data_IF_116487638129
#
_entry.id   IF_116487638129
#
_cell.length_a   1.000
_cell.length_b   1.000
_cell.length_c   1.000
_cell.angle_alpha   90.00
_cell.angle_beta   90.00
_cell.angle_gamma   90.00
#
_symmetry.space_group_name_H-M   'P 1'
#
loop_
_entity.id
_entity.type
_entity.pdbx_description
1 polymer ?
#
# COMPACT_ATOMS: atom_id res chain seq x y z
N UNK A 1 -12.30 -25.03 18.67
CA UNK A 1 -12.65 -24.06 18.04
C UNK A 1 -12.14 -22.82 18.21
N UNK A 2 -10.72 -22.45 18.31
CA UNK A 2 -10.14 -20.87 19.04
C UNK A 2 -10.32 -20.40 17.76
N UNK A 3 -11.11 -19.38 17.75
CA UNK A 3 -11.44 -18.22 17.87
C UNK A 3 -10.16 -16.85 17.29
N UNK A 4 -9.22 -17.32 16.61
CA UNK A 4 -8.25 -16.32 16.57
C UNK A 4 -8.97 -14.94 16.35
N UNK A 5 -9.26 -14.06 17.38
CA UNK A 5 -9.58 -12.73 16.62
C UNK A 5 -8.56 -12.13 15.83
N UNK A 6 -8.46 -12.16 15.09
CA UNK A 6 -7.31 -11.52 13.92
C UNK A 6 -7.14 -10.20 14.15
N UNK A 7 -6.20 -9.64 15.19
CA UNK A 7 -6.23 -8.35 15.84
C UNK A 7 -6.02 -7.28 14.45
N UNK A 8 -6.49 -7.55 13.10
CA UNK A 8 -6.64 -6.66 12.16
C UNK A 8 -6.86 -5.15 12.12
N UNK A 9 -7.05 -4.34 13.66
CA UNK A 9 -7.31 -3.42 14.22
C UNK A 9 -6.25 -2.21 13.52
N UNK A 10 -5.39 -1.90 12.16
CA UNK A 10 -4.69 -0.99 12.22
C UNK A 10 -4.66 -0.11 13.56
N UNK A 11 -3.64 0.28 14.21
CA UNK A 11 -3.98 1.35 15.08
C UNK A 11 -4.36 2.58 14.21
N UNK A 12 -5.15 4.01 14.50
CA UNK A 12 -5.55 4.72 13.48
C UNK A 12 -4.11 5.78 13.23
N UNK A 13 -2.94 5.60 14.09
CA UNK A 13 -1.51 6.07 13.56
C UNK A 13 -1.31 5.41 12.56
N UNK A 14 -1.16 4.13 11.98
CA UNK A 14 -0.86 3.02 11.16
C UNK A 14 -1.72 3.01 9.86
N UNK A 15 -2.80 3.35 10.16
CA UNK A 15 -3.59 3.66 9.33
C UNK A 15 -3.48 4.62 8.30
N UNK A 16 -3.00 5.91 9.18
CA UNK A 16 -2.52 7.20 8.80
C UNK A 16 -1.46 7.33 8.02
N UNK A 17 -0.53 6.52 8.49
CA UNK A 17 1.00 6.47 7.89
C UNK A 17 0.67 5.54 6.28
N UNK A 18 -0.28 4.74 6.31
CA UNK A 18 -0.78 3.80 4.93
C UNK A 18 -1.34 4.64 4.10
N UNK A 19 -2.11 5.47 4.51
CA UNK A 19 -2.40 6.44 3.26
C UNK A 19 -1.74 7.80 3.20
N UNK A 20 -1.05 8.04 4.20
CA UNK A 20 -0.06 8.96 3.59
C UNK A 20 1.28 8.78 2.08
N UNK A 21 1.61 7.14 2.67
CA UNK A 21 2.28 6.34 1.94
C UNK A 21 1.86 6.76 0.66
N UNK A 22 -0.13 5.65 0.61
CA UNK A 22 -1.21 5.57 -0.84
C UNK A 22 -0.72 6.71 -1.20
N UNK A 23 -1.11 7.77 -0.12
CA UNK A 23 -1.29 9.22 -1.19
C UNK A 23 0.07 9.85 -1.91
N UNK A 24 1.25 9.74 -1.53
CA UNK A 24 2.72 10.09 -2.14
C UNK A 24 2.83 9.36 -3.27
N UNK A 25 2.75 7.32 -3.07
CA UNK A 25 2.72 6.82 -4.43
C UNK A 25 2.15 6.98 -5.83
N UNK A 26 0.07 7.08 -5.42
CA UNK A 26 -0.64 7.41 -6.22
C UNK A 26 -0.80 8.61 -6.98
N UNK A 27 0.22 9.88 -5.92
CA UNK A 27 -0.11 11.35 -7.07
C UNK A 27 1.23 11.03 -7.21
N UNK A 28 2.36 9.53 -7.67
CA UNK A 28 3.27 10.22 -8.42
C UNK A 28 3.01 9.65 -10.15
N UNK A 29 3.81 10.83 -11.06
CA UNK A 29 3.59 10.67 -12.66
C UNK A 29 3.57 9.15 -13.09
N UNK A 30 4.47 8.45 -12.64
CA UNK A 30 4.43 7.13 -13.11
C UNK A 30 3.36 6.36 -13.03
N UNK A 31 2.34 6.53 -11.69
CA UNK A 31 1.09 6.05 -10.90
C UNK A 31 -0.12 5.90 -11.60
N UNK A 32 -0.54 4.69 -12.23
CA UNK A 32 -1.45 4.11 -12.90
C UNK A 32 -2.70 5.26 -12.36
N UNK A 33 -2.66 6.29 -12.53
CA UNK A 33 -4.28 7.17 -12.09
C UNK A 33 -5.88 6.33 -11.98
N UNK A 34 -6.16 5.38 -12.39
CA UNK A 34 -7.30 4.43 -12.83
C UNK A 34 -7.42 3.96 -11.56
N UNK A 35 -8.52 4.31 -11.19
CA UNK A 35 -9.77 3.91 -10.08
C UNK A 35 -8.96 2.32 -9.85
N UNK A 36 -9.25 1.37 -10.66
CA UNK A 36 -8.46 -0.19 -10.63
C UNK A 36 -6.67 -0.44 -10.23
N UNK A 37 -6.13 0.57 -10.40
CA UNK A 37 -4.49 0.23 -9.89
C UNK A 37 -4.69 0.92 -8.53
N UNK A 38 -5.43 1.97 -8.24
CA UNK A 38 -5.14 2.42 -6.88
C UNK A 38 -5.89 1.85 -5.79
N UNK A 39 -7.67 1.04 -6.14
CA UNK A 39 -7.76 -0.18 -5.04
C UNK A 39 -6.49 -1.36 -4.93
N UNK A 40 -6.58 -1.76 -6.43
CA UNK A 40 -5.17 -3.35 -6.49
C UNK A 40 -4.00 -2.98 -5.37
N UNK A 41 -3.55 -1.39 -5.34
CA UNK A 41 -2.58 -1.45 -4.46
C UNK A 41 -2.87 -0.76 -3.04
N UNK A 42 -3.95 -0.30 -2.44
CA UNK A 42 -4.55 -0.08 -1.61
C UNK A 42 -4.79 -1.36 -0.88
N UNK A 43 -5.32 -2.56 -1.38
CA UNK A 43 -5.13 -3.89 -1.58
C UNK A 43 -4.15 -4.43 -1.00
N UNK A 44 -3.14 -4.39 -1.77
CA UNK A 44 -1.64 -4.91 -1.29
C UNK A 44 -0.76 -4.48 -0.31
N UNK A 45 -1.57 -3.14 -0.52
CA UNK A 45 -0.73 -2.72 1.12
C UNK A 45 -1.18 -2.47 2.45
N UNK A 46 -2.92 -3.12 2.29
CA UNK A 46 -3.61 -3.73 3.78
C UNK A 46 -3.22 -5.39 3.76
N UNK A 47 -2.93 -6.14 2.70
CA UNK A 47 -2.41 -7.74 2.31
C UNK A 47 -1.43 -7.93 3.02
N UNK A 48 -0.39 -6.69 2.39
CA UNK A 48 1.39 -6.44 2.77
C UNK A 48 1.64 -6.25 4.55
N UNK A 49 1.17 -5.80 5.10
CA UNK A 49 0.98 -5.26 6.37
C UNK A 49 0.11 -5.17 7.38
N UNK A 50 -0.65 -6.80 7.17
CA UNK A 50 -1.79 -7.15 8.48
C UNK A 50 -1.01 -6.80 9.53
N UNK A 51 -1.77 -6.48 10.22
CA UNK A 51 -1.81 -5.76 12.24
C UNK A 51 -0.64 -4.52 11.84
N UNK A 52 -0.77 -3.55 11.02
CA UNK A 52 0.26 -2.43 11.14
C UNK A 52 1.66 -2.44 11.47
N UNK A 53 2.46 -3.84 10.81
CA UNK A 53 3.57 -3.68 11.31
C UNK A 53 4.37 -2.28 10.04
N UNK A 54 3.43 -1.38 9.65
CA UNK A 54 4.31 -0.79 8.68
C UNK A 54 4.94 0.31 8.95
N UNK A 55 6.36 0.11 8.52
CA UNK A 55 7.17 1.32 9.16
C UNK A 55 7.64 2.07 8.14
N UNK A 56 6.79 2.93 7.66
CA UNK A 56 7.56 4.24 6.16
C UNK A 56 8.93 4.34 6.29
N UNK A 57 9.92 4.02 6.82
CA UNK A 57 10.94 4.37 6.82
C UNK A 57 12.14 3.06 6.27
N UNK A 58 11.58 1.61 6.55
CA UNK A 58 12.03 0.67 6.07
C UNK A 58 11.21 0.36 5.23
N UNK A 59 10.27 0.42 4.99
CA UNK A 59 9.04 -0.53 3.82
C UNK A 59 9.08 0.27 2.28
N UNK A 60 9.43 1.81 2.71
CA UNK A 60 9.16 3.01 1.38
C UNK A 60 9.72 2.19 0.08
N UNK A 61 10.99 2.02 0.21
CA UNK A 61 11.66 1.50 -1.02
C UNK A 61 11.41 0.39 -1.61
N UNK A 62 10.82 -0.66 -0.80
CA UNK A 62 10.25 -2.09 -1.12
C UNK A 62 8.83 -1.75 -1.87
N UNK A 63 7.77 -0.90 -1.19
CA UNK A 63 6.80 -0.63 -1.70
C UNK A 63 6.66 0.44 -3.07
N UNK A 64 7.82 1.09 -2.81
CA UNK A 64 7.63 2.13 -4.32
C UNK A 64 8.08 1.37 -5.44
N UNK A 65 9.33 0.55 -4.74
CA UNK A 65 10.12 -0.82 -6.19
C UNK A 65 8.61 -1.66 -6.80
N UNK A 66 7.92 -1.91 -5.64
CA UNK A 66 6.71 -2.96 -5.79
C UNK A 66 5.66 -1.86 -6.80
N UNK A 67 5.52 -1.02 -6.34
CA UNK A 67 4.64 0.02 -7.01
C UNK A 67 4.84 -0.01 -8.49
N UNK A 68 6.16 0.70 -8.45
CA UNK A 68 6.68 0.95 -10.02
C UNK A 68 6.68 -0.31 -10.85
N UNK A 69 6.60 -1.45 -10.49
CA UNK A 69 6.67 -2.50 -11.17
C UNK A 69 5.23 -3.22 -11.42
N UNK A 70 4.18 -3.04 -10.68
CA UNK A 70 2.90 -3.55 -10.72
C UNK A 70 1.87 -2.50 -10.96
N UNK A 71 1.92 -1.36 -10.28
CA UNK A 71 1.21 -0.32 -10.56
C UNK A 71 1.67 0.86 -11.37
N UNK A 72 2.75 0.70 -11.92
CA UNK A 72 3.21 2.05 -12.60
C UNK A 72 2.28 1.87 -14.07
N UNK A 73 2.03 3.15 -15.21
CA UNK A 73 2.08 3.29 -16.20
C UNK A 73 3.02 2.98 -17.39
N UNK A 74 2.77 0.65 -17.39
CA UNK A 74 3.83 1.14 -18.30
C UNK A 74 3.45 1.66 -19.55
N UNK A 75 4.88 2.52 -19.76
CA UNK A 75 4.52 3.07 -20.86
C UNK A 75 4.64 2.01 -22.03
N UNK A 76 3.60 1.19 -22.28
CA UNK A 76 3.50 -0.05 -23.65
C UNK A 76 3.73 1.67 -24.37
N UNK A 77 5.38 1.22 -24.76
CA UNK A 77 5.65 1.75 -25.99
C UNK A 77 5.50 1.44 -27.90
#
# INVERSE_FOLDING_TARGET
>A
MDHLYVKTVFQPQELKNLKLLFDEISSQVWFDQSDGAKEAFAKYLIDTFPNGAFDARKHRSVVEASARMFYSRETAV
#
